data_IF_544364741470
#
_entry.id   IF_544364741470
#
_cell.length_a   1.000
_cell.length_b   1.000
_cell.length_c   1.000
_cell.angle_alpha   90.00
_cell.angle_beta   90.00
_cell.angle_gamma   90.00
#
_symmetry.space_group_name_H-M   'P 1'
#
loop_
_entity.id
_entity.type
_entity.pdbx_description
1 polymer ?
#
# COMPACT_ATOMS: atom_id res chain seq x y z
N UNK A 1 -10.40 16.71 9.00
CA UNK A 1 -10.39 15.74 7.57
C UNK A 1 -11.60 14.53 7.77
N UNK A 2 -12.75 14.66 6.88
CA UNK A 2 -13.94 14.38 6.97
C UNK A 2 -13.61 12.51 6.47
N UNK A 3 -14.24 11.54 6.04
CA UNK A 3 -14.28 10.52 5.73
C UNK A 3 -13.95 10.59 4.41
N UNK A 4 -14.88 11.15 3.35
CA UNK A 4 -14.36 11.59 2.16
C UNK A 4 -12.95 12.13 1.89
N UNK A 5 -12.45 12.75 2.42
CA UNK A 5 -11.36 13.72 2.61
C UNK A 5 -10.01 12.55 2.21
N UNK A 6 -10.02 12.06 2.96
CA UNK A 6 -9.37 10.86 4.25
C UNK A 6 -9.41 9.67 2.29
N UNK A 7 -10.51 9.47 2.67
CA UNK A 7 -10.50 8.41 1.09
C UNK A 7 -9.75 8.44 -0.19
N UNK A 8 -10.01 10.29 -0.33
CA UNK A 8 -9.22 10.83 -1.80
C UNK A 8 -7.70 10.45 -1.21
N UNK A 9 -7.33 11.70 0.10
CA UNK A 9 -6.08 11.39 0.27
C UNK A 9 -5.54 9.57 0.45
N UNK A 10 -5.97 8.90 0.64
CA UNK A 10 -6.03 7.59 0.39
C UNK A 10 -5.00 7.54 -1.54
N UNK A 11 -6.05 7.68 -2.36
CA UNK A 11 -6.11 7.31 -3.27
C UNK A 11 -5.25 8.07 -3.99
N UNK A 12 -5.09 9.28 -3.67
CA UNK A 12 -3.84 10.33 -4.20
C UNK A 12 -2.17 9.35 -4.02
N UNK A 13 -2.34 8.99 -2.75
CA UNK A 13 -0.99 7.80 -2.05
C UNK A 13 -1.03 7.61 -2.78
N UNK A 14 -1.75 6.69 -3.13
CA UNK A 14 -1.66 5.38 -3.92
C UNK A 14 -1.04 5.49 -5.50
N UNK A 15 -1.42 6.67 -6.22
CA UNK A 15 -1.14 6.85 -7.27
C UNK A 15 0.32 7.53 -7.42
N UNK A 16 1.11 7.58 -6.43
CA UNK A 16 2.35 8.30 -6.44
C UNK A 16 3.28 7.00 -6.11
N UNK A 17 2.80 6.27 -5.87
CA UNK A 17 4.01 4.43 -5.47
C UNK A 17 4.29 3.95 -6.59
N UNK A 18 5.50 4.29 -6.97
CA UNK A 18 6.38 4.11 -7.95
C UNK A 18 6.62 2.79 -8.68
N UNK A 19 6.63 1.91 -9.02
CA UNK A 19 7.16 0.84 -9.88
C UNK A 19 7.84 0.33 -8.96
N UNK A 20 8.33 -1.05 -8.75
CA UNK A 20 9.14 -1.22 -7.33
C UNK A 20 9.40 -1.15 -6.24
N UNK A 21 8.46 -0.13 -5.50
CA UNK A 21 7.95 -0.28 -4.23
C UNK A 21 6.96 -0.57 -3.99
N UNK A 22 6.50 -0.35 -2.19
CA UNK A 22 5.68 -0.72 -1.63
C UNK A 22 4.94 -0.30 -0.67
N UNK A 23 4.48 0.14 -0.30
CA UNK A 23 3.70 1.14 0.98
C UNK A 23 2.90 0.39 1.71
N UNK A 24 3.16 0.44 3.28
CA UNK A 24 1.95 0.02 4.45
C UNK A 24 1.12 0.92 4.25
N UNK A 25 -0.34 0.16 4.73
CA UNK A 25 -1.27 0.83 5.44
C UNK A 25 -1.79 1.80 6.31
N UNK A 26 -0.59 1.32 7.53
CA UNK A 26 -0.39 2.21 8.46
C UNK A 26 0.71 3.81 7.98
N UNK A 27 1.42 3.78 6.73
CA UNK A 27 2.53 4.39 6.37
C UNK A 27 1.11 5.73 5.63
N UNK A 28 0.22 5.08 4.91
CA UNK A 28 -0.52 5.83 4.67
C UNK A 28 -1.13 6.84 5.10
N UNK A 29 -1.78 6.14 6.38
CA UNK A 29 -2.70 6.41 7.72
C UNK A 29 -1.77 7.50 8.15
N UNK A 30 -0.16 7.63 8.37
CA UNK A 30 0.06 8.62 9.19
C UNK A 30 0.68 9.87 8.33
N UNK A 31 0.73 9.56 7.26
CA UNK A 31 0.79 10.38 5.91
C UNK A 31 -0.67 11.30 5.95
N UNK A 32 -1.43 10.88 6.23
CA UNK A 32 -2.56 11.37 6.41
C UNK A 32 -3.27 12.48 7.48
N UNK A 33 -2.27 12.30 8.55
CA UNK A 33 -2.56 12.89 9.73
C UNK A 33 -3.04 12.15 10.66
N UNK A 34 -3.87 10.45 10.84
CA UNK A 34 -4.62 9.68 11.23
C UNK A 34 -4.12 8.54 11.56
N UNK A 35 -2.86 8.27 12.32
CA UNK A 35 -2.28 7.14 12.25
C UNK A 35 -2.95 5.70 12.89
N UNK A 36 -4.21 6.32 13.48
CA UNK A 36 -5.09 5.31 14.20
C UNK A 36 -5.80 4.87 12.85
N UNK A 37 -5.78 5.56 11.78
CA UNK A 37 -7.24 4.65 11.05
C UNK A 37 -6.55 4.29 9.82
N UNK A 38 -5.78 2.97 9.71
CA UNK A 38 -4.99 2.28 8.65
C UNK A 38 -6.07 1.12 8.64
N UNK A 39 -7.27 0.77 9.42
CA UNK A 39 -7.85 -0.07 9.06
C UNK A 39 -9.00 0.55 7.77
N UNK A 40 -9.26 1.91 8.08
CA UNK A 40 -9.91 2.52 6.83
C UNK A 40 -9.17 2.91 5.95
N UNK A 41 -7.75 2.55 5.45
CA UNK A 41 -6.94 2.74 4.31
C UNK A 41 -7.31 1.40 3.81
N UNK A 42 -7.29 0.36 4.68
CA UNK A 42 -8.00 -1.05 3.79
C UNK A 42 -9.15 -0.93 3.36
N UNK A 43 -9.93 -0.32 4.05
CA UNK A 43 -11.37 -0.26 3.61
C UNK A 43 -11.16 0.48 2.41
N UNK A 44 -10.45 1.75 2.07
CA UNK A 44 -10.72 2.45 0.64
C UNK A 44 -9.87 1.54 -0.35
N UNK A 45 -9.41 0.74 0.12
CA UNK A 45 -8.24 -0.44 -1.18
C UNK A 45 -9.31 -1.16 -1.59
N UNK A 46 -10.52 -1.49 -0.52
CA UNK A 46 -11.21 -2.76 -1.17
C UNK A 46 -12.03 -2.23 -1.99
N UNK A 47 -12.64 -0.84 -2.14
CA UNK A 47 -13.43 -0.11 -2.51
C UNK A 47 -12.78 0.85 -4.29
N UNK A 48 -11.29 0.58 -4.29
CA UNK A 48 -10.87 1.38 -4.86
C UNK A 48 -11.27 1.64 -6.76
N UNK A 49 -11.95 2.63 -7.00
CA UNK A 49 -11.86 2.43 -8.63
C UNK A 49 -10.99 1.59 -9.54
N UNK A 50 -11.66 1.56 -10.84
CA UNK A 50 -10.34 0.57 -11.82
C UNK A 50 -9.05 1.07 -12.03
N UNK A 51 -9.20 2.38 -12.39
CA UNK A 51 -7.79 3.56 -12.67
C UNK A 51 -6.81 2.99 -11.78
N UNK A 52 -7.15 2.79 -10.53
CA UNK A 52 -6.06 2.35 -9.16
C UNK A 52 -5.78 1.15 -9.26
N UNK A 53 -6.75 0.26 -9.94
CA UNK A 53 -5.92 -1.10 -9.51
C UNK A 53 -4.79 -1.66 -10.41
N UNK A 54 -4.02 -0.70 -10.93
CA UNK A 54 -2.34 -0.89 -11.84
C UNK A 54 -1.51 -0.61 -10.43
N UNK A 55 -2.46 -0.16 -9.04
CA UNK A 55 -1.06 0.67 -8.19
C UNK A 55 -1.92 -0.42 -6.60
N UNK A 56 -3.01 -0.82 -6.75
CA UNK A 56 -3.32 -1.78 -5.34
C UNK A 56 -2.30 -2.19 -5.06
N UNK A 57 -1.86 -3.52 -5.57
CA UNK A 57 -0.89 -4.53 -5.27
C UNK A 57 0.35 -3.96 -4.66
N UNK A 58 0.79 -2.27 -4.68
CA UNK A 58 2.02 -1.98 -3.92
C UNK A 58 1.38 -1.78 -2.88
N UNK A 59 0.35 -2.06 -2.20
CA UNK A 59 0.17 -1.49 -0.57
C UNK A 59 -0.09 -2.89 -0.29
N UNK A 60 0.53 -2.56 1.41
CA UNK A 60 0.89 -4.69 1.89
C UNK A 60 0.22 -3.84 3.67
N UNK A 61 0.70 -4.59 4.65
CA UNK A 61 0.36 -4.52 5.71
C UNK A 61 1.67 -4.01 6.24
N UNK A 62 1.98 -3.52 7.68
CA UNK A 62 3.08 -3.29 8.10
C UNK A 62 4.20 -4.40 8.46
N UNK A 63 3.99 -5.44 8.42
CA UNK A 63 4.93 -6.88 8.30
C UNK A 63 4.95 -7.17 6.99
N UNK A 64 4.40 -6.48 6.18
CA UNK A 64 5.31 -7.39 4.81
C UNK A 64 3.63 -8.30 4.14
N UNK A 65 2.92 -8.61 5.02
CA UNK A 65 1.81 -9.54 4.60
C UNK A 65 1.02 -8.84 3.67
N UNK A 66 0.79 -9.73 2.30
CA UNK A 66 -0.05 -9.21 1.24
C UNK A 66 -1.19 -9.84 1.51
N UNK A 67 -2.41 -9.01 0.65
CA UNK A 67 -3.13 -9.03 1.06
C UNK A 67 -4.28 -10.69 1.11
N UNK A 68 -4.71 -11.06 2.01
CA UNK A 68 -5.51 -13.02 1.94
C UNK A 68 -6.68 -12.79 0.65
N UNK A 69 -6.15 -14.14 -0.26
CA UNK A 69 -7.09 -14.09 -0.88
C UNK A 69 -6.91 -13.55 -2.15
N UNK A 70 -6.14 -12.87 -2.21
CA UNK A 70 -5.64 -12.47 -3.65
C UNK A 70 -4.17 -12.63 -3.94
N UNK A 71 -4.10 -13.87 -4.96
CA UNK A 71 -3.12 -14.51 -4.75
C UNK A 71 -2.38 -14.15 -6.02
N UNK A 72 -2.72 -12.58 -6.94
CA UNK A 72 -2.38 -12.71 -7.72
C UNK A 72 -1.06 -11.59 -7.17
N UNK A 73 -1.45 -10.75 -5.89
CA UNK A 73 -0.74 -9.69 -5.83
C UNK A 73 0.77 -10.43 -5.65
N UNK A 74 1.03 -11.38 -5.23
CA UNK A 74 2.73 -11.68 -5.32
C UNK A 74 2.97 -11.49 -7.02
N UNK A 75 2.18 -12.09 -7.75
CA UNK A 75 2.91 -12.39 -9.40
C UNK A 75 3.51 -11.08 -9.74
N UNK A 76 2.11 -9.75 -9.44
CA UNK A 76 2.14 -8.97 -9.92
C UNK A 76 3.54 -7.82 -9.45
N UNK A 77 3.88 -8.07 -7.95
CA UNK A 77 4.93 -7.68 -7.02
C UNK A 77 6.19 -8.02 -7.69
N UNK A 78 6.13 -9.02 -8.06
CA UNK A 78 7.61 -10.00 -8.58
C UNK A 78 7.80 -9.63 -9.62
N UNK A 79 6.71 -9.34 -11.00
CA UNK A 79 6.80 -8.62 -12.20
C UNK A 79 7.53 -7.56 -12.14
N UNK A 80 7.97 -6.79 -10.62
CA UNK A 80 8.37 -5.57 -10.37
C UNK A 80 9.60 -5.64 -9.34
N UNK A 81 10.16 -6.75 -9.60
CA UNK A 81 11.52 -7.31 -8.77
C UNK A 81 11.47 -7.15 -7.36
N UNK A 82 10.05 -6.89 -7.19
CA UNK A 82 9.87 -7.00 -5.47
C UNK A 82 10.26 -8.20 -5.08
N UNK A 83 11.02 -8.71 -3.91
CA UNK A 83 11.88 -10.04 -3.40
C UNK A 83 11.03 -9.94 -2.15
N UNK A 84 11.23 -11.06 -1.56
CA UNK A 84 10.13 -11.49 -0.52
C UNK A 84 10.88 -12.68 0.25
N UNK A 85 10.72 -12.79 1.91
CA UNK A 85 11.48 -13.22 2.77
C UNK A 85 11.01 -14.72 2.64
N UNK A 86 12.01 -15.74 3.27
CA UNK A 86 11.17 -17.41 3.75
C UNK A 86 9.69 -17.15 4.00
N UNK A 87 9.10 -16.02 5.24
CA UNK A 87 8.12 -16.08 5.37
C UNK A 87 6.87 -15.85 4.69
N UNK A 88 7.02 -15.21 3.23
CA UNK A 88 6.32 -14.74 2.27
C UNK A 88 6.20 -13.45 2.31
N UNK A 89 6.38 -12.67 3.43
CA UNK A 89 6.47 -11.27 3.93
C UNK A 89 7.45 -10.64 2.61
N UNK A 90 7.13 -9.22 2.38
CA UNK A 90 8.30 -8.37 1.43
C UNK A 90 9.15 -7.83 2.03
N UNK A 91 10.35 -8.10 1.65
CA UNK A 91 11.64 -7.63 2.14
C UNK A 91 11.58 -6.05 2.22
N UNK A 92 10.55 -5.16 3.03
CA UNK A 92 10.40 -3.85 3.21
C UNK A 92 11.51 -3.21 3.60
N UNK A 93 12.69 -3.99 3.89
CA UNK A 93 14.07 -3.16 4.35
C UNK A 93 14.31 -2.77 2.68
N UNK A 94 14.12 -3.28 1.96
CA UNK A 94 14.71 -3.55 0.38
C UNK A 94 13.47 -2.61 -0.11
N UNK A 95 12.27 -2.75 -0.25
CA UNK A 95 11.20 -2.20 -1.28
C UNK A 95 10.31 -1.29 -0.48
N UNK A 96 10.58 -0.63 0.51
CA UNK A 96 9.55 0.06 1.46
C UNK A 96 9.61 1.41 0.80
N UNK A 97 8.90 2.38 0.13
CA UNK A 97 8.89 3.33 -0.59
C UNK A 97 8.97 4.63 0.73
N UNK A 98 10.15 5.77 0.81
CA UNK A 98 10.52 6.33 2.27
C UNK A 98 9.81 7.80 1.46
N UNK A 99 10.43 8.27 0.14
CA UNK A 99 10.29 9.30 0.10
C UNK A 99 8.44 9.62 0.61
N UNK A 100 7.70 8.90 0.81
CA UNK A 100 6.76 9.66 1.60
C UNK A 100 6.71 9.72 2.99
N UNK A 101 7.78 9.73 3.26
CA UNK A 101 8.19 10.13 4.70
C UNK A 101 8.62 11.56 4.98
N UNK A 102 8.81 12.24 3.63
CA UNK A 102 8.89 13.61 3.68
C UNK A 102 7.76 14.80 3.23
N UNK A 103 6.93 14.14 3.69
CA UNK A 103 5.30 14.72 3.82
C UNK A 103 4.97 15.48 5.62
#
# INVERSE_FOLDING_TARGET
MNKNEFVIGVYDIIREIPRGSVVTYGQIARLLGKPQCSRMVGQAMSRAPKELHPFCHRVINSQGRLVPGWEEQRNLLEKESITFKKNGCVDLKKHNWREVAIY
#
